data_IF_747531294946
#
_entry.id   IF_747531294946
#
_cell.length_a   1.000
_cell.length_b   1.000
_cell.length_c   1.000
_cell.angle_alpha   90.00
_cell.angle_beta   90.00
_cell.angle_gamma   90.00
#
_symmetry.space_group_name_H-M   'P 1'
#
loop_
_entity.id
_entity.type
_entity.pdbx_description
1 polymer ?
#
# COMPACT_ATOMS: atom_id res chain seq x y z
N UNK A 1 10.00 -30.22 9.07
CA UNK A 1 10.30 -29.75 9.57
C UNK A 1 11.26 -28.74 8.76
N UNK A 2 11.45 -27.14 9.58
CA UNK A 2 12.04 -26.09 8.74
C UNK A 2 13.27 -25.20 8.66
N UNK A 3 14.45 -25.19 7.94
CA UNK A 3 15.68 -25.11 7.94
C UNK A 3 15.89 -24.49 6.50
N UNK A 4 17.42 -23.74 6.55
CA UNK A 4 18.08 -23.14 5.88
C UNK A 4 18.17 -24.12 4.62
N UNK A 5 18.21 -23.65 3.26
CA UNK A 5 18.20 -24.10 1.74
C UNK A 5 19.61 -25.19 2.36
N UNK A 6 19.52 -26.24 1.90
CA UNK A 6 21.19 -26.66 1.68
C UNK A 6 20.91 -27.33 -0.20
N UNK A 7 22.54 -27.44 -0.54
CA UNK A 7 22.24 -27.67 -2.11
C UNK A 7 21.42 -28.83 -2.38
N UNK A 8 21.13 -29.99 -1.76
CA UNK A 8 19.88 -30.90 -2.04
C UNK A 8 18.31 -30.29 -1.87
N UNK A 9 18.36 -29.57 -1.36
CA UNK A 9 17.02 -28.74 -1.28
C UNK A 9 16.85 -27.73 -2.53
N UNK A 10 17.47 -27.58 -2.85
CA UNK A 10 17.86 -26.08 -4.35
C UNK A 10 17.06 -26.43 -5.46
N UNK A 11 16.92 -27.84 -6.54
CA UNK A 11 16.15 -28.04 -7.07
C UNK A 11 14.79 -27.53 -7.16
N UNK A 12 14.42 -28.58 -5.26
CA UNK A 12 12.96 -29.12 -5.64
C UNK A 12 12.06 -27.82 -5.15
N UNK A 13 12.95 -26.96 -4.24
CA UNK A 13 12.77 -25.19 -4.12
C UNK A 13 12.94 -24.58 -5.10
N UNK A 14 13.15 -24.31 -6.02
CA UNK A 14 13.47 -24.11 -7.02
C UNK A 14 11.82 -23.91 -8.10
N UNK A 15 12.11 -25.60 -8.61
CA UNK A 15 10.56 -25.88 -8.61
C UNK A 15 9.30 -25.81 -8.60
N UNK A 16 9.12 -25.56 -6.81
CA UNK A 16 7.86 -24.90 -6.21
C UNK A 16 8.15 -23.58 -6.16
N UNK A 17 9.49 -22.89 -6.09
CA UNK A 17 8.96 -21.15 -6.81
C UNK A 17 8.24 -20.81 -7.72
N UNK A 18 9.03 -21.51 -8.81
CA UNK A 18 8.60 -21.05 -10.12
C UNK A 18 6.97 -21.54 -10.61
N UNK A 19 6.67 -23.32 -9.70
CA UNK A 19 5.56 -23.34 -10.31
C UNK A 19 4.14 -22.56 -9.18
N UNK A 20 4.45 -21.92 -8.55
CA UNK A 20 3.54 -21.16 -7.58
C UNK A 20 3.26 -20.01 -7.51
N UNK A 21 4.50 -18.89 -7.80
CA UNK A 21 4.81 -17.63 -7.69
C UNK A 21 4.73 -17.26 -9.39
N UNK A 22 4.82 -17.59 -10.63
CA UNK A 22 4.79 -17.23 -11.76
C UNK A 22 6.38 -16.59 -11.72
N UNK A 23 7.06 -16.84 -11.45
CA UNK A 23 8.52 -16.32 -11.47
C UNK A 23 9.17 -17.78 -12.32
N UNK A 24 10.45 -16.86 -13.65
CA UNK A 24 10.74 -17.92 -14.30
C UNK A 24 12.03 -18.83 -13.62
N UNK A 25 12.37 -19.90 -14.23
CA UNK A 25 13.09 -20.53 -13.85
C UNK A 25 14.39 -20.54 -13.20
N UNK A 26 14.75 -19.32 -13.84
CA UNK A 26 16.06 -19.11 -13.66
C UNK A 26 16.41 -17.98 -12.17
N UNK A 27 15.11 -17.15 -12.20
CA UNK A 27 14.89 -16.41 -10.89
C UNK A 27 14.45 -17.08 -9.43
N UNK A 28 14.02 -17.99 -9.70
CA UNK A 28 13.52 -19.08 -8.73
C UNK A 28 14.98 -19.68 -8.43
N UNK A 29 15.63 -20.30 -9.08
CA UNK A 29 16.99 -20.83 -8.97
C UNK A 29 17.76 -20.14 -7.81
N UNK A 30 17.96 -18.95 -8.53
CA UNK A 30 18.45 -18.06 -7.65
C UNK A 30 18.03 -17.53 -6.21
N UNK A 31 16.67 -17.38 -6.03
CA UNK A 31 16.03 -17.58 -4.69
C UNK A 31 16.55 -18.60 -4.13
N UNK A 32 16.47 -19.86 -4.19
CA UNK A 32 16.41 -21.21 -3.96
C UNK A 32 18.06 -21.57 -3.50
N UNK A 33 18.97 -21.15 -4.24
CA UNK A 33 20.24 -20.85 -3.63
C UNK A 33 20.93 -19.81 -2.65
N UNK A 34 20.13 -18.94 -2.60
CA UNK A 34 20.15 -17.50 -1.62
C UNK A 34 20.40 -18.44 -0.02
N UNK A 35 21.18 -18.29 1.04
CA UNK A 35 21.70 -18.94 2.19
C UNK A 35 20.74 -18.05 2.97
N UNK A 36 19.81 -17.18 2.75
CA UNK A 36 18.63 -16.59 3.50
C UNK A 36 16.86 -17.40 3.24
N UNK A 37 17.88 -18.23 2.16
CA UNK A 37 16.11 -19.07 2.09
C UNK A 37 16.14 -20.29 2.35
N UNK A 38 14.73 -19.84 3.21
CA UNK A 38 14.17 -21.00 4.19
C UNK A 38 13.05 -22.27 3.42
N UNK A 39 13.82 -23.48 3.83
CA UNK A 39 13.01 -24.21 3.01
C UNK A 39 12.26 -25.38 4.52
N UNK A 40 10.93 -25.96 4.02
CA UNK A 40 9.64 -27.05 4.68
C UNK A 40 9.87 -28.17 4.51
N UNK A 41 9.85 -28.98 4.97
CA UNK A 41 10.24 -30.17 4.27
C UNK A 41 9.68 -31.62 5.04
N UNK A 42 8.67 -32.27 4.61
CA UNK A 42 7.69 -33.27 4.90
C UNK A 42 8.68 -34.25 5.72
N UNK A 43 8.22 -35.41 6.32
CA UNK A 43 8.89 -36.39 7.50
C UNK A 43 9.82 -37.56 6.64
N UNK A 44 9.53 -37.79 5.03
CA UNK A 44 10.01 -38.36 3.65
C UNK A 44 10.89 -37.73 3.40
N UNK A 45 11.44 -36.61 3.58
CA UNK A 45 12.51 -35.22 3.05
C UNK A 45 11.94 -34.54 1.76
N UNK A 46 10.61 -34.80 1.43
CA UNK A 46 10.57 -34.10 0.20
C UNK A 46 10.29 -32.30 0.34
N UNK A 47 10.57 -31.48 0.06
CA UNK A 47 10.33 -29.61 0.07
C UNK A 47 8.74 -29.39 -0.04
N UNK A 48 8.12 -28.99 0.88
CA UNK A 48 6.72 -28.66 0.62
C UNK A 48 6.71 -27.74 1.10
N UNK A 49 7.69 -26.92 1.18
CA UNK A 49 7.69 -24.97 1.20
C UNK A 49 8.71 -24.26 1.53
N UNK A 50 8.68 -22.89 1.11
CA UNK A 50 9.90 -22.04 1.15
C UNK A 50 9.54 -20.99 1.08
N UNK A 51 10.64 -20.19 1.52
CA UNK A 51 10.42 -19.03 1.45
C UNK A 51 12.16 -18.55 1.32
N UNK A 52 12.22 -17.55 0.51
CA UNK A 52 13.40 -16.41 0.03
C UNK A 52 13.00 -15.20 0.58
N UNK A 53 13.55 -14.48 1.08
CA UNK A 53 13.66 -13.49 1.77
C UNK A 53 14.69 -12.63 2.21
N UNK A 54 15.56 -11.99 1.71
CA UNK A 54 16.77 -11.42 1.53
C UNK A 54 17.07 -9.57 1.35
N UNK A 55 18.30 -9.38 1.58
CA UNK A 55 18.27 -7.62 1.01
C UNK A 55 17.83 -7.34 -0.12
N UNK A 56 17.17 -6.43 -0.30
CA UNK A 56 16.64 -5.51 -1.51
C UNK A 56 18.35 -5.19 -2.36
N UNK A 57 17.47 -5.91 -3.68
CA UNK A 57 18.85 -5.83 -5.17
C UNK A 57 18.05 -4.34 -5.61
N UNK A 58 19.31 -4.00 -6.62
CA UNK A 58 18.90 -3.01 -7.40
C UNK A 58 17.66 -3.10 -8.55
N UNK A 59 17.93 -4.68 -9.01
CA UNK A 59 16.66 -5.23 -9.88
C UNK A 59 15.21 -5.33 -9.03
N UNK A 60 15.72 -5.57 -7.51
CA UNK A 60 14.15 -6.29 -7.12
C UNK A 60 13.34 -4.70 -6.15
N UNK A 61 14.18 -3.76 -6.17
CA UNK A 61 13.87 -2.36 -5.38
C UNK A 61 13.64 -1.00 -6.45
N UNK A 62 12.65 -1.08 -6.88
CA UNK A 62 12.30 0.49 -7.42
C UNK A 62 11.95 1.09 -6.73
N UNK A 63 13.10 2.42 -6.83
CA UNK A 63 12.71 3.22 -6.07
C UNK A 63 12.47 4.78 -6.75
N UNK A 64 11.00 5.11 -6.24
CA UNK A 64 10.46 6.53 -6.83
C UNK A 64 11.41 8.04 -6.20
N UNK A 65 12.04 7.66 -5.15
CA UNK A 65 13.16 8.29 -4.38
C UNK A 65 14.66 8.54 -5.14
N UNK A 66 15.21 8.71 -6.28
CA UNK A 66 16.26 9.46 -6.80
C UNK A 66 15.64 10.42 -6.20
N UNK A 67 16.71 10.91 -4.86
CA UNK A 67 16.91 12.08 -4.46
C UNK A 67 18.28 12.67 -5.51
N UNK A 68 17.58 13.83 -6.31
CA UNK A 68 18.96 14.48 -7.07
C UNK A 68 20.07 13.40 -7.71
N UNK A 69 19.40 12.61 -8.41
CA UNK A 69 19.84 11.88 -9.73
C UNK A 69 21.34 11.12 -9.23
N UNK A 70 21.55 11.18 -7.65
CA UNK A 70 22.61 9.95 -7.38
C UNK A 70 22.32 8.65 -7.58
N UNK A 71 22.91 7.64 -7.83
CA UNK A 71 22.44 6.06 -7.81
C UNK A 71 22.41 5.43 -6.46
N UNK A 72 20.62 5.03 -6.32
CA UNK A 72 20.50 4.31 -4.97
C UNK A 72 21.41 3.45 -4.36
N UNK A 73 21.54 3.38 -3.54
CA UNK A 73 21.81 2.07 -2.70
C UNK A 73 20.99 1.19 -1.73
N UNK A 74 20.96 0.26 -2.64
CA UNK A 74 20.16 -0.61 -2.05
C UNK A 74 20.26 -1.14 -0.62
N UNK A 75 21.73 -1.62 -0.32
CA UNK A 75 22.53 -2.36 0.95
C UNK A 75 22.21 -1.64 2.06
N UNK A 76 21.83 0.21 1.91
CA UNK A 76 21.30 1.11 3.06
C UNK A 76 19.83 0.73 3.24
N UNK A 77 19.35 -0.15 2.83
CA UNK A 77 17.53 -0.14 3.10
C UNK A 77 17.47 -0.82 4.11
N UNK A 78 17.35 -0.93 5.27
CA UNK A 78 17.00 -1.70 6.42
C UNK A 78 15.72 -2.47 6.58
N UNK A 79 15.38 -2.84 5.43
CA UNK A 79 14.62 -3.79 5.36
C UNK A 79 14.92 -5.13 4.10
N UNK A 80 14.12 -6.46 4.86
CA UNK A 80 14.51 -7.84 3.77
C UNK A 80 13.10 -7.89 2.78
N UNK A 81 13.54 -7.70 1.56
CA UNK A 81 12.42 -7.79 0.57
C UNK A 81 12.43 -10.15 0.51
N UNK A 82 10.43 -10.05 0.91
CA UNK A 82 10.80 -11.51 0.53
C UNK A 82 10.46 -11.39 -1.10
N UNK A 83 11.13 -12.62 -1.75
CA UNK A 83 11.49 -12.50 -3.21
C UNK A 83 10.35 -13.78 -3.31
N UNK A 84 10.34 -14.96 -2.64
CA UNK A 84 9.14 -15.82 -2.54
C UNK A 84 8.48 -16.35 -1.56
N UNK A 85 7.64 -17.13 -1.52
CA UNK A 85 7.06 -17.86 -0.71
C UNK A 85 5.74 -18.53 -1.28
N UNK A 86 6.33 -20.10 -1.16
CA UNK A 86 5.52 -21.20 -1.86
C UNK A 86 5.13 -22.13 -0.85
N UNK A 87 4.02 -22.40 -1.01
CA UNK A 87 3.82 -23.87 -0.46
C UNK A 87 3.13 -24.85 -1.24
N UNK A 88 3.60 -25.88 -1.39
CA UNK A 88 2.70 -27.15 -2.35
C UNK A 88 1.40 -27.14 -1.94
N UNK A 89 0.82 -27.67 -2.62
CA UNK A 89 -1.06 -27.38 -2.98
C UNK A 89 -1.43 -28.11 -1.51
N UNK A 90 -1.19 -29.71 -1.93
CA UNK A 90 -1.36 -30.63 -0.67
C UNK A 90 -0.70 -30.21 0.74
N UNK A 91 -0.09 -29.71 0.65
CA UNK A 91 0.52 -29.42 2.28
C UNK A 91 -0.18 -27.80 2.85
N UNK A 92 -1.12 -26.94 1.52
CA UNK A 92 -1.05 -25.91 2.51
C UNK A 92 -2.23 -25.66 3.25
N UNK A 93 -2.34 -24.77 4.27
CA UNK A 93 -3.14 -24.78 5.57
C UNK A 93 -2.51 -25.80 7.34
N UNK A 94 -1.64 -26.47 6.72
CA UNK A 94 -0.70 -26.95 7.81
C UNK A 94 0.25 -25.90 8.47
N UNK A 95 -0.07 -24.62 8.08
CA UNK A 95 0.48 -23.63 9.13
C UNK A 95 2.10 -23.42 8.41
N UNK A 96 2.59 -24.25 7.65
CA UNK A 96 3.71 -24.35 6.92
C UNK A 96 4.70 -23.18 6.31
N UNK A 97 3.57 -21.78 5.62
CA UNK A 97 3.98 -20.60 5.43
C UNK A 97 4.02 -19.72 6.41
N UNK A 98 3.58 -20.01 7.57
CA UNK A 98 3.42 -19.38 9.32
C UNK A 98 4.40 -19.60 9.22
N UNK A 99 5.05 -21.01 9.88
CA UNK A 99 6.24 -21.27 10.35
C UNK A 99 8.05 -21.35 9.98
N UNK A 100 7.54 -21.01 8.12
CA UNK A 100 8.27 -20.44 7.51
C UNK A 100 9.15 -19.25 7.90
N UNK A 101 7.57 -18.03 8.04
CA UNK A 101 7.56 -16.47 8.09
C UNK A 101 7.93 -16.70 9.55
N UNK A 102 8.13 -17.36 10.41
CA UNK A 102 8.10 -17.21 11.87
C UNK A 102 9.29 -17.32 11.75
N UNK A 103 10.19 -18.32 11.11
CA UNK A 103 12.15 -18.85 10.97
C UNK A 103 12.62 -17.43 10.56
N UNK A 104 12.03 -16.81 9.68
CA UNK A 104 12.42 -15.52 9.15
C UNK A 104 12.76 -14.50 9.82
N UNK A 105 11.00 -13.86 10.42
CA UNK A 105 11.25 -12.92 11.34
C UNK A 105 12.33 -13.26 12.34
N UNK A 106 12.34 -14.41 12.93
CA UNK A 106 13.57 -14.82 14.24
C UNK A 106 14.76 -14.62 13.74
N UNK A 107 15.03 -15.19 12.47
CA UNK A 107 16.45 -14.91 11.81
C UNK A 107 16.64 -12.91 10.98
N UNK A 108 15.89 -12.38 10.88
CA UNK A 108 16.02 -11.52 10.45
C UNK A 108 16.97 -10.81 11.30
N UNK A 109 17.74 -9.82 10.51
CA UNK A 109 18.99 -9.30 11.45
C UNK A 109 19.10 -7.83 12.14
N UNK A 110 19.59 -8.11 13.37
CA UNK A 110 18.47 -6.64 14.57
C UNK A 110 18.64 -5.37 13.48
N UNK A 111 19.42 -5.10 12.60
CA UNK A 111 20.08 -3.63 12.01
C UNK A 111 18.53 -3.42 10.87
N UNK A 112 17.80 -4.66 11.03
CA UNK A 112 16.29 -4.68 9.73
C UNK A 112 15.13 -4.03 10.63
N UNK A 113 14.44 -3.41 10.41
CA UNK A 113 13.07 -3.04 10.76
C UNK A 113 11.96 -3.86 10.65
N UNK A 114 12.02 -4.79 9.38
CA UNK A 114 10.67 -5.42 9.20
C UNK A 114 10.87 -6.35 7.80
N UNK A 115 9.88 -6.66 7.08
CA UNK A 115 9.94 -7.18 5.62
C UNK A 115 8.84 -6.70 4.75
N UNK A 116 9.21 -6.83 3.54
CA UNK A 116 8.40 -6.21 2.27
C UNK A 116 8.15 -7.24 1.49
N UNK A 117 7.37 -6.81 0.66
CA UNK A 117 7.18 -7.72 -0.77
C UNK A 117 6.13 -7.00 -1.34
N UNK A 118 6.16 -7.78 -3.00
CA UNK A 118 4.89 -7.42 -3.13
C UNK A 118 3.97 -8.88 -3.87
N UNK A 119 2.05 -8.36 -4.67
CA UNK A 119 1.78 -9.54 -4.84
C UNK A 119 0.71 -8.92 -5.67
N UNK A 120 1.09 -9.72 -6.41
CA UNK A 120 -0.24 -9.85 -7.95
C UNK A 120 -1.75 -9.18 -7.31
N UNK A 121 -2.64 -7.87 -7.75
CA UNK A 121 -3.96 -7.58 -7.11
C UNK A 121 -5.00 -8.25 -7.33
N UNK A 122 -4.82 -9.20 -8.29
CA UNK A 122 -5.57 -10.32 -8.20
C UNK A 122 -5.51 -11.39 -7.27
N UNK A 123 -4.70 -11.81 -6.54
CA UNK A 123 -4.35 -12.85 -5.86
C UNK A 123 -4.82 -12.42 -4.25
N UNK A 124 -5.81 -12.57 -3.73
CA UNK A 124 -7.05 -12.18 -2.90
C UNK A 124 -6.69 -13.21 -1.81
N UNK A 125 -6.24 -14.62 -2.29
CA UNK A 125 -5.96 -15.70 -0.94
C UNK A 125 -4.57 -15.06 -0.83
N UNK A 126 -3.58 -14.94 -0.94
CA UNK A 126 -2.18 -14.58 -0.50
C UNK A 126 -2.47 -13.24 -0.31
N UNK A 127 -2.63 -12.23 -0.40
CA UNK A 127 -3.31 -10.28 0.15
C UNK A 127 -4.01 -10.91 1.48
N UNK A 128 -4.60 -11.03 1.77
CA UNK A 128 -5.79 -11.55 2.88
C UNK A 128 -4.44 -12.81 3.82
N UNK A 129 -3.71 -13.42 3.41
CA UNK A 129 -2.82 -14.49 4.43
C UNK A 129 -1.64 -13.29 4.73
N UNK A 130 -1.22 -12.53 3.94
CA UNK A 130 -0.04 -11.24 4.42
C UNK A 130 -0.96 -10.80 5.90
N UNK A 131 -2.13 -9.96 5.39
CA UNK A 131 -2.88 -9.02 6.29
C UNK A 131 -2.84 -9.73 7.54
N UNK A 132 -3.08 -11.36 7.45
CA UNK A 132 -3.43 -11.90 8.94
C UNK A 132 -2.21 -12.10 9.66
N UNK A 133 -0.98 -11.90 8.69
CA UNK A 133 0.50 -12.45 9.55
C UNK A 133 1.05 -10.82 9.77
N UNK A 134 0.07 -9.76 9.96
CA UNK A 134 0.86 -8.17 10.42
C UNK A 134 1.26 -7.75 9.31
N UNK A 135 1.03 -8.11 7.98
CA UNK A 135 1.50 -7.29 6.78
C UNK A 135 0.79 -5.68 6.54
N UNK A 136 0.53 -4.73 6.82
CA UNK A 136 -0.03 -3.51 6.05
C UNK A 136 -0.18 -3.47 4.83
N UNK A 137 -1.00 -3.72 4.05
CA UNK A 137 -1.14 -3.90 2.45
C UNK A 137 -1.33 -2.01 2.08
N UNK A 138 -0.36 -1.55 1.86
CA UNK A 138 -0.49 -0.29 1.83
C UNK A 138 0.25 0.07 0.25
N UNK A 139 -0.27 0.94 -0.68
CA UNK A 139 0.11 0.70 -2.43
C UNK A 139 1.63 1.69 -2.01
N UNK A 140 1.79 2.94 -1.16
CA UNK A 140 3.08 3.05 -0.86
C UNK A 140 3.93 2.41 0.32
N UNK A 141 4.72 1.82 0.71
CA UNK A 141 5.65 1.36 1.19
C UNK A 141 6.86 2.60 1.17
N UNK A 142 6.42 3.77 2.15
CA UNK A 142 7.66 4.13 2.35
C UNK A 142 8.59 3.44 3.72
N UNK A 143 9.10 2.50 3.48
CA UNK A 143 10.40 1.50 3.95
C UNK A 143 10.67 2.85 4.89
N UNK A 144 10.76 3.19 6.13
CA UNK A 144 10.92 3.63 7.15
C UNK A 144 12.25 3.40 7.86
N UNK A 145 13.24 3.89 8.03
CA UNK A 145 14.39 3.86 8.86
C UNK A 145 14.12 3.01 10.12
N UNK A 146 13.50 3.68 10.87
CA UNK A 146 12.43 2.61 11.77
C UNK A 146 11.14 2.47 12.02
N UNK A 147 11.32 1.07 13.03
CA UNK A 147 9.85 0.62 13.18
C UNK A 147 8.47 1.49 13.64
N UNK A 148 8.67 2.65 13.58
CA UNK A 148 7.69 3.32 13.28
C UNK A 148 6.84 3.65 12.22
N UNK A 149 5.75 3.14 11.43
CA UNK A 149 4.52 3.96 10.61
C UNK A 149 4.87 5.04 10.64
N UNK A 150 5.38 5.80 9.70
CA UNK A 150 5.21 7.58 8.87
C UNK A 150 6.68 8.24 9.58
N UNK A 151 7.50 7.79 9.89
CA UNK A 151 8.73 8.21 10.25
C UNK A 151 9.52 8.95 8.80
N UNK A 152 10.46 10.30 9.77
CA UNK A 152 10.92 10.86 8.61
C UNK A 152 12.02 10.25 7.73
N UNK A 153 12.42 10.56 6.18
CA UNK A 153 13.55 9.82 5.58
C UNK A 153 12.71 8.57 4.66
N UNK A 154 11.59 7.83 4.96
CA UNK A 154 11.40 7.00 4.19
C UNK A 154 11.25 6.56 2.31
N UNK A 155 11.91 5.17 2.28
CA UNK A 155 12.59 5.50 0.65
C UNK A 155 11.23 4.55 0.13
N UNK A 156 10.69 5.34 -0.71
CA UNK A 156 9.72 5.17 -1.61
C UNK A 156 9.65 4.01 -2.43
N UNK A 157 9.04 3.01 -2.20
CA UNK A 157 9.37 1.81 -3.63
C UNK A 157 7.82 1.93 -4.48
N UNK A 158 8.32 2.50 -5.34
CA UNK A 158 7.30 1.73 -6.28
C UNK A 158 6.60 0.40 -6.73
N UNK A 159 4.90 0.94 -6.57
CA UNK A 159 4.30 -0.41 -7.24
C UNK A 159 4.34 -1.09 -8.82
N UNK A 160 4.90 -2.26 -8.75
CA UNK A 160 4.94 -2.76 -10.32
C UNK A 160 3.21 -2.71 -10.52
N UNK A 161 2.70 -2.58 -11.94
CA UNK A 161 1.56 -2.28 -12.81
C UNK A 161 1.09 -3.53 -12.01
N UNK A 162 -0.20 -4.22 -11.59
CA UNK A 162 -0.63 -4.93 -11.07
C UNK A 162 -0.55 -5.48 -10.09
N UNK A 163 0.54 -5.36 -9.39
CA UNK A 163 0.90 -5.95 -7.86
C UNK A 163 0.37 -4.73 -7.33
N UNK A 164 0.55 -5.04 -5.74
CA UNK A 164 0.31 -3.98 -4.59
C UNK A 164 1.58 -4.66 -3.52
N UNK A 165 2.49 -3.49 -2.91
CA UNK A 165 3.14 -3.55 -2.19
C UNK A 165 2.17 -3.85 -0.17
N UNK A 166 3.34 -5.34 0.21
CA UNK A 166 2.53 -5.17 1.61
C UNK A 166 4.18 -4.92 2.14
N UNK A 167 3.83 -4.59 3.73
CA UNK A 167 5.40 -4.48 4.49
C UNK A 167 4.41 -4.68 6.27
N UNK A 168 5.74 -5.40 6.92
CA UNK A 168 5.20 -5.46 8.07
C UNK A 168 6.50 -5.35 9.06
N UNK A 169 6.43 -4.36 9.85
CA UNK A 169 7.29 -4.07 10.88
C UNK A 169 7.67 -5.02 11.67
N UNK A 170 8.91 -5.34 12.35
CA UNK A 170 9.49 -7.12 13.06
C UNK A 170 8.29 -7.19 14.39
N UNK A 171 8.37 -5.55 14.95
CA UNK A 171 7.64 -5.67 16.05
C UNK A 171 6.28 -6.55 15.83
N UNK A 172 5.51 -5.66 14.79
CA UNK A 172 4.31 -6.21 14.63
C UNK A 172 3.96 -7.43 13.58
N UNK A 173 5.01 -7.94 13.26
CA UNK A 173 5.05 -9.54 12.85
C UNK A 173 5.52 -10.52 13.72
N UNK A 174 6.38 -10.02 15.20
CA UNK A 174 6.42 -10.62 15.74
C UNK A 174 5.26 -11.02 16.93
N UNK A 175 4.64 -9.95 17.27
CA UNK A 175 3.05 -9.99 17.80
C UNK A 175 1.65 -10.97 17.33
N UNK A 176 1.94 -10.99 15.68
CA UNK A 176 1.49 -12.14 14.90
C UNK A 176 1.22 -13.08 15.12
N UNK A 177 2.34 -13.67 14.61
CA UNK A 177 3.37 -14.71 14.69
C UNK A 177 2.70 -15.61 16.07
N UNK A 178 3.45 -14.69 17.04
CA UNK A 178 2.39 -14.99 18.78
C UNK A 178 1.37 -15.04 19.11
N UNK A 179 0.24 -14.47 18.27
CA UNK A 179 -1.25 -14.13 18.86
C UNK A 179 -0.94 -13.51 19.65
N UNK A 180 -0.71 -12.01 19.64
CA UNK A 180 -0.72 -10.79 20.81
C UNK A 180 -1.02 -9.32 19.50
N UNK A 181 -1.32 -9.52 19.00
CA UNK A 181 -1.38 -8.66 18.03
C UNK A 181 -2.57 -7.47 18.65
N UNK A 182 -2.57 -6.27 18.65
CA UNK A 182 -3.18 -5.58 18.89
C UNK A 182 -4.23 -4.88 18.14
N UNK A 183 -5.76 -5.56 18.37
CA UNK A 183 -7.04 -5.28 17.88
C UNK A 183 -7.38 -4.19 16.43
N UNK A 184 -6.91 -3.08 16.43
CA UNK A 184 -6.79 -2.25 15.88
C UNK A 184 -5.34 -1.51 15.18
N UNK A 185 -4.33 -2.66 15.12
CA UNK A 185 -2.89 -2.29 14.74
C UNK A 185 -3.09 -1.72 13.49
N UNK A 186 -3.74 -2.20 12.22
CA UNK A 186 -4.17 -1.56 11.09
C UNK A 186 -4.80 -0.49 10.33
N UNK A 187 -5.63 -0.20 11.37
CA UNK A 187 -6.24 0.85 11.35
C UNK A 187 -5.03 2.31 12.02
N UNK A 188 -4.58 1.94 13.20
CA UNK A 188 -3.28 2.92 13.73
C UNK A 188 -2.11 3.37 12.45
N UNK A 189 -1.74 2.02 11.86
CA UNK A 189 -0.75 2.28 10.84
C UNK A 189 -1.47 3.27 9.58
N UNK A 190 -2.70 2.60 9.33
CA UNK A 190 -3.35 4.06 7.72
C UNK A 190 -3.36 5.11 8.74
N UNK A 191 -3.62 5.47 9.69
CA UNK A 191 -3.79 7.27 10.59
C UNK A 191 -2.25 7.29 10.66
N UNK A 192 -1.24 6.32 10.77
CA UNK A 192 0.09 7.13 10.95
C UNK A 192 0.56 7.62 9.32
N UNK A 193 0.14 6.57 8.49
CA UNK A 193 0.59 6.88 6.81
C UNK A 193 -0.27 8.13 6.63
N UNK A 194 -1.56 8.49 6.89
CA UNK A 194 -2.73 9.48 6.55
C UNK A 194 -1.87 10.52 7.14
N UNK A 195 -1.46 10.86 8.31
CA UNK A 195 -0.71 12.30 9.07
C UNK A 195 -0.29 12.20 8.44
N UNK A 196 1.17 11.54 7.79
CA UNK A 196 2.71 11.97 7.13
C UNK A 196 2.40 12.32 5.70
N UNK A 197 1.56 11.60 5.09
CA UNK A 197 1.08 12.12 3.65
C UNK A 197 0.28 13.72 3.49
N UNK A 198 -0.64 14.19 4.65
CA UNK A 198 -0.90 15.13 4.86
C UNK A 198 -0.58 16.09 4.86
N UNK A 199 1.05 16.16 6.01
CA UNK A 199 2.30 16.68 6.75
C UNK A 199 2.95 16.87 4.97
N UNK A 200 3.17 16.30 4.65
CA UNK A 200 4.32 16.18 2.85
C UNK A 200 3.44 17.05 2.33
N UNK A 201 1.61 17.06 2.02
CA UNK A 201 1.41 17.85 1.16
C UNK A 201 1.34 19.03 1.87
N UNK A 202 1.30 19.56 3.14
CA UNK A 202 1.34 20.77 3.70
C UNK A 202 2.16 21.74 3.57
N UNK A 203 3.71 20.62 3.59
CA UNK A 203 4.42 21.83 3.02
C UNK A 203 4.99 21.95 1.93
N UNK A 204 4.40 21.47 0.77
CA UNK A 204 4.48 22.05 -0.06
C UNK A 204 3.10 22.37 -0.73
N UNK A 205 1.80 22.65 -0.23
CA UNK A 205 0.79 23.43 -0.22
C UNK A 205 -0.10 23.62 0.67
N UNK A 206 -0.14 24.51 1.73
CA UNK A 206 -1.05 24.25 3.19
C UNK A 206 -2.44 24.40 2.29
N UNK A 207 -2.84 23.42 3.89
CA UNK A 207 -4.87 23.22 3.39
C UNK A 207 -5.45 24.50 3.26
N UNK A 208 -6.42 24.57 2.66
CA UNK A 208 -7.49 25.58 2.77
C UNK A 208 -7.74 26.07 4.21
N UNK A 209 -7.25 27.35 4.45
CA UNK A 209 -7.85 28.08 5.78
C UNK A 209 -9.54 28.49 6.00
N UNK A 210 -10.44 28.72 4.56
CA UNK A 210 -11.57 28.73 4.64
C UNK A 210 -12.53 27.89 5.06
N UNK A 211 -13.37 28.24 6.12
CA UNK A 211 -14.47 27.14 6.72
C UNK A 211 -15.11 26.30 5.39
N UNK A 212 -15.37 26.79 4.01
CA UNK A 212 -16.23 25.55 2.98
C UNK A 212 -15.73 24.83 2.69
N UNK A 213 -14.51 24.90 2.25
CA UNK A 213 -13.34 23.20 2.24
C UNK A 213 -13.37 22.46 2.78
N UNK A 214 -13.72 22.73 4.52
CA UNK A 214 -13.61 21.83 5.69
C UNK A 214 -15.40 20.95 5.48
N UNK A 215 -16.40 22.02 5.67
CA UNK A 215 -17.78 21.25 5.23
C UNK A 215 -17.45 20.48 4.00
N UNK A 216 -16.99 20.49 2.93
CA UNK A 216 -16.90 20.22 1.68
C UNK A 216 -16.19 18.54 2.14
N UNK A 217 -15.60 18.88 2.42
CA UNK A 217 -14.72 17.65 2.43
C UNK A 217 -15.15 16.40 3.73
N UNK A 218 -16.10 17.56 4.77
CA UNK A 218 -16.66 16.53 5.77
C UNK A 218 -18.06 15.64 4.86
N UNK A 219 -18.58 16.34 4.36
CA UNK A 219 -20.08 16.02 3.46
C UNK A 219 -19.09 14.76 2.39
N UNK A 220 -18.24 14.87 1.77
CA UNK A 220 -18.16 14.17 1.06
C UNK A 220 -17.44 13.08 1.28
N UNK A 221 -16.73 12.67 2.69
CA UNK A 221 -16.54 11.84 3.76
C UNK A 221 -17.54 11.09 4.09
N UNK A 222 -19.17 11.48 4.35
CA UNK A 222 -20.08 10.68 5.02
C UNK A 222 -20.97 10.75 3.83
N UNK A 223 -21.53 11.42 3.30
CA UNK A 223 -22.40 11.32 2.48
C UNK A 223 -23.01 10.72 1.03
N UNK A 224 -21.34 10.14 0.50
CA UNK A 224 -21.11 9.73 -0.97
C UNK A 224 -20.49 8.36 -0.14
N UNK A 225 -21.12 7.18 -1.01
CA UNK A 225 -20.66 5.87 -1.14
C UNK A 225 -20.02 5.80 -2.46
N UNK A 226 -18.63 6.61 -2.83
CA UNK A 226 -17.97 6.75 -3.91
C UNK A 226 -17.88 5.39 -4.43
N UNK A 227 -17.71 5.05 -6.01
CA UNK A 227 -16.81 3.59 -6.37
C UNK A 227 -15.04 3.79 -6.22
N UNK A 228 -14.98 2.63 -5.30
CA UNK A 228 -13.57 3.49 -4.51
C UNK A 228 -12.24 2.27 -5.22
N UNK A 229 -10.91 2.73 -5.62
CA UNK A 229 -10.22 2.19 -6.46
C UNK A 229 -9.75 1.03 -5.60
N UNK A 230 -9.31 -0.58 -6.45
CA UNK A 230 -9.63 -1.71 -6.15
C UNK A 230 -8.31 -2.35 -4.70
N UNK A 231 -7.40 -0.76 -4.64
CA UNK A 231 -6.51 -0.85 -2.97
C UNK A 231 -7.58 -1.21 -1.81
N UNK A 232 -8.56 -0.48 -1.89
CA UNK A 232 -9.15 0.07 -0.71
C UNK A 232 -9.94 -1.09 -0.44
N UNK A 233 -10.48 -2.16 -1.19
CA UNK A 233 -10.57 -3.42 -0.70
C UNK A 233 -9.79 -4.19 0.19
N UNK A 234 -8.43 -3.88 0.37
CA UNK A 234 -7.49 -4.39 1.14
C UNK A 234 -7.36 -4.44 2.23
N UNK A 235 -8.06 -3.23 3.00
CA UNK A 235 -7.89 -2.53 4.08
C UNK A 235 -7.97 -1.46 4.97
N UNK A 236 -7.88 -1.01 5.71
CA UNK A 236 -7.79 0.98 6.14
C UNK A 236 -6.44 1.11 5.22
N UNK A 237 -7.23 2.52 4.91
CA UNK A 237 -5.79 3.18 4.05
C UNK A 237 -5.92 4.62 3.81
N UNK A 238 -5.46 5.28 3.76
CA UNK A 238 -5.06 7.07 3.64
C UNK A 238 -5.89 6.96 2.26
N UNK A 239 -6.84 7.69 2.01
CA UNK A 239 -7.49 8.07 0.50
C UNK A 239 -7.82 9.79 -0.46
N UNK A 240 -7.88 10.08 -1.29
CA UNK A 240 -7.65 10.93 -1.69
C UNK A 240 -9.44 10.90 -2.45
N UNK A 241 -10.26 12.27 -2.75
CA UNK A 241 -11.08 12.60 -3.77
C UNK A 241 -11.05 13.92 -4.26
N UNK A 242 -11.13 13.76 -6.14
CA UNK A 242 -11.32 15.17 -6.73
C UNK A 242 -12.82 15.84 -6.40
N UNK A 243 -12.39 16.69 -6.41
CA UNK A 243 -13.70 17.82 -6.39
C UNK A 243 -14.55 17.55 -7.61
N UNK A 244 -13.98 17.45 -8.81
CA UNK A 244 -14.52 17.58 -9.99
C UNK A 244 -14.78 16.10 -10.52
N UNK A 245 -14.64 15.35 -9.30
CA UNK A 245 -14.87 14.08 -10.00
C UNK A 245 -16.70 13.70 -10.12
N UNK A 246 -17.06 13.48 -11.48
CA UNK A 246 -18.43 13.23 -10.71
C UNK A 246 -18.48 12.48 -9.91
N UNK A 247 -18.26 11.24 -9.81
CA UNK A 247 -18.82 10.31 -8.99
C UNK A 247 -17.89 10.15 -7.84
N UNK A 248 -17.28 11.12 -7.27
CA UNK A 248 -16.56 11.16 -6.10
C UNK A 248 -15.49 10.16 -6.28
N UNK A 249 -14.97 9.28 -6.83
CA UNK A 249 -13.97 8.16 -6.63
C UNK A 249 -13.23 8.57 -5.63
N UNK A 250 -12.99 7.44 -4.95
CA UNK A 250 -12.26 7.66 -4.02
C UNK A 250 -10.90 6.83 -4.07
N UNK A 251 -9.97 7.39 -4.43
CA UNK A 251 -8.88 6.99 -4.92
C UNK A 251 -8.10 6.86 -3.97
N UNK A 252 -6.90 5.50 -3.44
CA UNK A 252 -5.72 5.85 -2.99
C UNK A 252 -4.31 6.68 -3.90
N UNK A 253 -3.63 6.72 -2.67
CA UNK A 253 -2.45 7.59 -3.76
C UNK A 253 -1.65 7.29 -4.73
N UNK A 254 -1.74 5.64 -5.07
CA UNK A 254 -1.62 5.55 -6.66
C UNK A 254 -2.43 5.87 -7.43
N UNK A 255 -3.45 5.02 -7.19
CA UNK A 255 -4.74 5.59 -8.26
C UNK A 255 -5.00 7.00 -8.47
N UNK A 256 -4.35 7.67 -7.60
CA UNK A 256 -4.53 9.53 -7.33
C UNK A 256 -3.68 9.94 -8.41
N UNK A 257 -2.76 9.72 -9.39
CA UNK A 257 -2.64 9.81 -10.56
C UNK A 257 -3.30 9.85 -12.10
N UNK A 258 -3.67 8.66 -12.17
CA UNK A 258 -4.71 7.81 -12.81
C UNK A 258 -5.85 8.05 -13.20
N UNK A 259 -6.73 8.69 -11.57
CA UNK A 259 -7.65 9.12 -11.32
C UNK A 259 -7.65 10.59 -12.09
N UNK A 260 -7.14 11.83 -11.69
CA UNK A 260 -6.88 12.91 -12.40
C UNK A 260 -6.73 13.12 -13.33
N UNK A 261 -5.66 12.03 -14.53
CA UNK A 261 -6.07 12.31 -15.72
C UNK A 261 -7.41 12.11 -16.18
N UNK A 262 -7.97 10.36 -15.06
CA UNK A 262 -9.46 10.32 -15.90
C UNK A 262 -10.35 11.14 -15.84
N UNK A 263 -10.32 12.53 -14.79
CA UNK A 263 -11.37 13.18 -14.63
C UNK A 263 -11.00 14.02 -15.14
N UNK A 264 -9.85 14.64 -15.57
CA UNK A 264 -9.32 16.13 -16.29
C UNK A 264 -10.55 16.79 -17.00
N UNK A 265 -11.00 15.93 -17.54
CA UNK A 265 -11.97 16.52 -18.35
C UNK A 265 -13.01 17.35 -17.85
N UNK A 266 -13.40 16.98 -16.57
CA UNK A 266 -14.72 17.61 -15.88
C UNK A 266 -13.67 18.71 -14.88
N UNK A 267 -12.75 19.20 -15.20
CA UNK A 267 -11.93 20.32 -13.69
C UNK A 267 -12.67 21.47 -15.16
N UNK A 268 -12.87 22.64 -15.01
CA UNK A 268 -13.19 23.86 -15.14
C UNK A 268 -12.87 24.95 -14.19
N UNK A 269 -12.19 25.57 -14.67
CA UNK A 269 -11.92 26.83 -13.80
C UNK A 269 -12.75 27.84 -13.68
N UNK A 270 -13.62 27.65 -13.76
CA UNK A 270 -15.40 28.09 -13.16
C UNK A 270 -16.22 27.46 -12.44
N UNK A 271 -16.19 26.13 -12.30
CA UNK A 271 -17.21 24.92 -12.02
C UNK A 271 -16.75 24.98 -10.96
N UNK A 272 -17.92 25.40 -9.39
CA UNK A 272 -17.56 25.03 -8.12
C UNK A 272 -18.36 23.87 -8.24
N UNK A 273 -17.49 23.11 -7.40
CA UNK A 273 -17.91 21.24 -6.80
C UNK A 273 -18.86 21.78 -5.60
N UNK A 274 -18.93 22.56 -5.33
CA UNK A 274 -19.91 22.34 -3.95
C UNK A 274 -21.48 23.03 -4.12
N UNK A 275 -21.38 23.58 -5.66
CA UNK A 275 -22.85 23.82 -5.61
C UNK A 275 -23.02 23.87 -7.38
N UNK A 276 -21.77 23.54 -7.99
CA UNK A 276 -21.84 22.96 -9.11
C UNK A 276 -22.19 24.13 -10.46
N UNK A 277 -22.40 25.63 -10.10
CA UNK A 277 -22.83 26.50 -10.60
C UNK A 277 -21.28 27.35 -11.25
N UNK A 278 -21.19 27.62 -12.19
CA UNK A 278 -20.58 28.22 -13.11
C UNK A 278 -20.05 29.47 -12.35
N UNK A 279 -18.95 30.36 -11.66
CA UNK A 279 -18.21 31.64 -10.95
C UNK A 279 -17.00 32.03 -11.44
N UNK A 280 -17.15 33.45 -11.65
CA UNK A 280 -16.03 33.96 -11.53
C UNK A 280 -15.28 33.45 -9.91
N UNK A 281 -13.82 33.46 -10.11
CA UNK A 281 -13.05 33.07 -9.21
C UNK A 281 -13.10 31.58 -8.29
N UNK A 282 -13.05 31.05 -9.06
CA UNK A 282 -13.38 29.50 -8.09
C UNK A 282 -11.50 29.27 -7.72
N UNK A 283 -11.78 28.93 -6.78
CA UNK A 283 -10.30 28.61 -6.18
C UNK A 283 -10.05 27.16 -5.92
N UNK A 284 -8.75 26.68 -6.48
CA UNK A 284 -8.35 24.96 -6.18
C UNK A 284 -7.93 24.89 -4.99
N UNK A 285 -8.33 24.18 -3.74
CA UNK A 285 -6.91 24.35 -2.43
C UNK A 285 -8.20 22.81 -2.62
N UNK A 286 -7.28 22.15 -0.96
CA UNK A 286 -7.51 21.10 -0.41
C UNK A 286 -7.69 21.19 1.34
N UNK A 287 -8.87 20.37 1.75
CA UNK A 287 -9.25 19.92 2.90
C UNK A 287 -8.80 18.52 3.25
N UNK A 288 -8.75 17.84 4.45
CA UNK A 288 -8.93 16.61 5.03
C UNK A 288 -9.47 16.71 5.93
N UNK A 289 -10.64 15.25 5.86
CA UNK A 289 -11.40 15.23 7.04
C UNK A 289 -9.99 13.47 7.79
N UNK A 290 -10.07 13.73 9.07
CA UNK A 290 -8.87 13.37 9.89
C UNK A 290 -9.58 11.46 10.14
N UNK A 291 -11.32 11.94 10.54
CA UNK A 291 -11.73 10.75 10.91
C UNK A 291 -12.01 9.32 10.21
N UNK A 292 -12.33 9.55 8.96
CA UNK A 292 -12.30 9.09 7.26
C UNK A 292 -11.13 8.93 6.93
N UNK A 293 -9.91 9.49 6.97
CA UNK A 293 -8.29 9.70 6.50
C UNK A 293 -8.32 10.07 5.01
N UNK A 294 -8.77 11.09 4.98
CA UNK A 294 -9.26 11.47 3.72
C UNK A 294 -9.00 12.87 3.22
N UNK A 295 -8.42 12.99 2.11
CA UNK A 295 -7.79 14.50 1.55
C UNK A 295 -8.89 14.50 0.24
N UNK A 296 -9.66 15.99 0.45
CA UNK A 296 -10.64 16.27 -0.68
C UNK A 296 -9.97 17.46 -1.13
N UNK A 297 -9.60 17.34 -2.76
CA UNK A 297 -9.19 18.77 -3.66
C UNK A 297 -10.45 19.17 -4.24
N UNK A 298 -10.79 20.51 -4.11
CA UNK A 298 -11.68 21.31 -4.63
C UNK A 298 -11.35 22.68 -5.21
N UNK A 299 -12.46 22.74 -6.23
CA UNK A 299 -12.27 24.28 -6.78
C UNK A 299 -14.09 24.67 -6.22
N UNK A 300 -13.91 25.60 -5.31
CA UNK A 300 -14.80 26.52 -4.94
C UNK A 300 -14.81 27.76 -5.13
N UNK A 301 -16.39 28.50 -5.26
CA UNK A 301 -16.24 29.93 -5.58
C UNK A 301 -16.69 30.49 -4.15
N UNK A 302 -16.32 32.06 -4.12
CA UNK A 302 -16.07 32.62 -2.69
C UNK A 302 -17.65 32.27 -1.97
N UNK A 303 -18.87 32.02 -2.09
CA UNK A 303 -19.86 31.89 -1.34
C UNK A 303 -19.43 30.77 -0.45
N UNK A 304 -19.27 29.59 -1.21
CA UNK A 304 -19.34 28.28 -1.04
C UNK A 304 -17.67 27.99 -0.28
N UNK A 305 -17.12 28.78 -0.46
CA UNK A 305 -15.64 29.19 0.04
C UNK A 305 -16.11 29.80 1.81
N UNK A 306 -16.69 30.53 1.82
CA UNK A 306 -17.08 31.52 3.15
C UNK A 306 -18.17 30.21 3.83
N UNK A 307 -18.78 29.43 3.42
CA UNK A 307 -19.50 28.88 3.88
C UNK A 307 -21.11 29.36 3.76
N UNK A 308 -21.03 30.03 3.75
CA UNK A 308 -22.65 30.71 3.28
C UNK A 308 -23.88 30.40 2.59
N UNK A 309 -22.96 28.92 1.92
CA UNK A 309 -23.97 27.89 0.89
C UNK A 309 -23.76 26.87 1.78
N UNK A 310 -25.18 25.51 2.10
CA UNK A 310 -24.72 24.04 2.11
C UNK A 310 -23.86 23.59 1.12
N UNK A 311 -23.00 23.08 1.50
CA UNK A 311 -22.17 22.20 -0.04
C UNK A 311 -23.08 21.27 -0.24
N UNK A 312 -23.71 21.06 -1.78
CA UNK A 312 -24.32 20.21 -2.15
C UNK A 312 -23.73 19.61 -3.29
N UNK A 313 -23.10 18.17 -2.90
CA UNK A 313 -21.82 17.99 -4.34
C UNK A 313 -22.69 17.16 -5.33
N UNK A 314 -22.10 17.99 -6.08
CA UNK A 314 -22.92 18.05 -7.61
C UNK A 314 -23.00 16.67 -8.08
N UNK A 315 -23.78 15.89 -8.19
CA UNK A 315 -23.90 14.57 -9.20
C UNK A 315 -24.31 15.06 -10.70
N UNK A 316 -23.59 15.06 -11.74
CA UNK A 316 -23.74 15.12 -13.00
C UNK A 316 -25.37 14.25 -12.89
N UNK A 317 -26.70 14.82 -13.39
CA UNK A 317 -27.45 14.03 -13.81
C UNK A 317 -26.79 12.78 -14.61
N UNK A 318 -27.41 11.54 -14.34
CA UNK A 318 -27.00 10.40 -14.76
C UNK A 318 -27.33 10.88 -17.04
N UNK A 319 -26.14 11.03 -17.92
CA UNK A 319 -26.81 11.33 -18.99
C UNK A 319 -27.57 9.78 -19.47
N UNK A 320 -29.09 9.79 -19.37
CA UNK A 320 -29.71 8.42 -19.37
C UNK A 320 -29.16 7.79 -20.87
N UNK A 321 -29.25 6.37 -21.00
CA UNK A 321 -29.61 5.76 -21.77
C UNK A 321 -29.63 6.13 -23.09
N UNK A 322 -29.10 5.72 -24.01
CA UNK A 322 -29.43 5.50 -25.25
C UNK A 322 -28.78 4.09 -25.93
#
# INVERSE_FOLDING_TARGET
>A
MVHEVQPADTTDAALLISAHTGLSQPAAQRIAEDRSTLVAVTPDGEVCGVLGAGQPTATTLRVLREQRGQAFDPSIVPWWKIHALAVAEKHRRAGIARSLLAETVRRLPRRHVGLYGNVENHRRESINWYRRQGFYIGPFSGLTPTERAGGAGGIRVQPIDGETIFRGYRSTLREHLANREHPNWELRTARAEFTRWRTAISQTQPPAADLGYRLYARIIATQIDPSTCLHAAFGPRPLMVIGWDPDHTRACWECAERQALRVERFDSATLCDACGQHQPDVHVSWASDEDQQLIVYAGLCPPCRRGDREPSPHRPRSHGSK
#
